data_IF_018882833052
#
_entry.id   IF_018882833052
#
_cell.length_a   1.000
_cell.length_b   1.000
_cell.length_c   1.000
_cell.angle_alpha   90.00
_cell.angle_beta   90.00
_cell.angle_gamma   90.00
#
_symmetry.space_group_name_H-M   'P 1'
#
loop_
_entity.id
_entity.type
_entity.pdbx_description
1 polymer ?
#
# COMPACT_ATOMS: atom_id res chain seq x y z
N UNK A 1 -27.89 -11.19 0.51
CA UNK A 1 -28.91 -9.55 -0.11
C UNK A 1 -28.01 -8.38 1.01
N UNK A 2 -27.53 -7.86 0.12
CA UNK A 2 -26.68 -6.16 0.88
C UNK A 2 -27.56 -5.45 0.16
N UNK A 3 -28.56 -4.94 1.32
CA UNK A 3 -29.81 -4.06 1.26
C UNK A 3 -29.15 -3.05 0.98
N UNK A 4 -28.99 -2.03 -0.35
CA UNK A 4 -28.35 -0.83 -0.38
C UNK A 4 -29.47 0.02 -0.51
N UNK A 5 -29.39 0.50 0.55
CA UNK A 5 -30.63 1.84 0.63
C UNK A 5 -30.25 3.10 -0.71
N UNK A 6 -31.23 3.41 -1.56
CA UNK A 6 -31.38 3.80 -2.69
C UNK A 6 -31.56 5.27 -2.35
N UNK A 7 -31.38 5.62 -0.98
CA UNK A 7 -32.02 7.17 -0.78
C UNK A 7 -30.74 7.85 -1.35
N UNK A 8 -31.39 9.01 -2.41
CA UNK A 8 -30.70 9.87 -2.61
C UNK A 8 -29.50 10.78 -2.28
N UNK A 9 -29.67 11.19 -0.80
CA UNK A 9 -29.31 11.60 0.08
C UNK A 9 -27.68 11.33 0.70
N UNK A 10 -27.57 10.18 0.14
CA UNK A 10 -25.97 9.47 0.61
C UNK A 10 -25.38 8.96 -0.62
N UNK A 11 -25.72 9.53 -1.87
CA UNK A 11 -25.24 9.51 -2.80
C UNK A 11 -23.76 10.82 -2.85
N UNK A 12 -23.81 11.66 -1.88
CA UNK A 12 -22.70 12.51 -2.02
C UNK A 12 -21.50 11.55 -1.15
N UNK A 13 -21.71 11.18 0.04
CA UNK A 13 -21.08 10.14 0.69
C UNK A 13 -20.51 8.88 -0.34
N UNK A 14 -21.37 8.26 -0.78
CA UNK A 14 -20.81 7.16 -1.23
C UNK A 14 -20.04 7.54 -2.67
N UNK A 15 -19.95 8.60 -3.28
CA UNK A 15 -18.91 8.91 -4.02
C UNK A 15 -17.20 9.29 -3.45
N UNK A 16 -17.66 10.33 -2.15
CA UNK A 16 -16.69 10.24 -1.63
C UNK A 16 -15.69 9.15 -1.00
N UNK A 17 -16.46 7.73 -0.83
CA UNK A 17 -16.08 7.03 -0.04
C UNK A 17 -15.31 6.35 -1.71
N UNK A 18 -15.90 6.11 -3.01
CA UNK A 18 -15.13 5.78 -4.15
C UNK A 18 -14.30 6.58 -4.49
N UNK A 19 -14.10 7.59 -4.61
CA UNK A 19 -13.14 8.66 -4.92
C UNK A 19 -11.79 8.67 -3.62
N UNK A 20 -12.48 8.46 -2.47
CA UNK A 20 -11.09 8.39 -1.60
C UNK A 20 -10.44 7.00 -2.02
N UNK A 21 -11.00 5.73 -1.71
CA UNK A 21 -10.82 4.57 -2.32
C UNK A 21 -9.68 4.73 -3.75
N UNK A 22 -10.24 4.64 -4.36
CA UNK A 22 -9.32 4.89 -6.24
C UNK A 22 -7.92 5.98 -5.79
N UNK A 23 -8.14 7.25 -4.63
CA UNK A 23 -6.84 8.14 -4.33
C UNK A 23 -5.99 7.09 -3.56
N UNK A 24 -6.44 6.58 -2.62
CA UNK A 24 -5.11 5.43 -1.79
C UNK A 24 -4.92 4.25 -2.74
N UNK A 25 -5.41 3.89 -3.78
CA UNK A 25 -5.19 2.57 -4.31
C UNK A 25 -3.78 3.64 -5.55
N UNK A 26 -4.25 4.82 -5.86
CA UNK A 26 -3.09 5.51 -6.88
C UNK A 26 -2.15 5.86 -6.03
N UNK A 27 -2.46 6.39 -4.62
CA UNK A 27 -1.28 6.81 -3.95
C UNK A 27 0.09 5.42 -3.85
N UNK A 28 -0.88 4.53 -3.32
CA UNK A 28 -0.40 3.05 -2.89
C UNK A 28 1.09 2.84 -4.32
N UNK A 29 0.60 2.97 -5.17
CA UNK A 29 0.91 2.47 -6.84
C UNK A 29 2.40 3.21 -6.93
N UNK A 30 1.90 4.69 -6.76
CA UNK A 30 2.88 5.52 -7.02
C UNK A 30 4.14 5.42 -5.77
N UNK A 31 3.58 5.33 -4.64
CA UNK A 31 4.61 4.77 -3.27
C UNK A 31 5.83 3.59 -3.96
N UNK A 32 4.96 2.68 -5.04
CA UNK A 32 5.30 1.32 -4.55
C UNK A 32 6.05 1.07 -6.18
N UNK A 33 5.98 2.22 -6.87
CA UNK A 33 6.51 2.22 -8.43
C UNK A 33 7.76 3.28 -7.61
N UNK A 34 7.78 4.93 -7.12
CA UNK A 34 9.23 4.90 -6.20
C UNK A 34 10.01 3.99 -5.68
N UNK A 35 9.39 3.20 -5.13
CA UNK A 35 10.03 2.17 -3.99
C UNK A 35 10.87 0.81 -5.17
N UNK A 36 9.85 0.71 -6.31
CA UNK A 36 10.71 -0.05 -6.93
C UNK A 36 11.64 0.40 -8.09
N UNK A 37 11.83 1.49 -8.55
CA UNK A 37 12.96 2.56 -9.23
C UNK A 37 13.75 2.46 -8.46
N UNK A 38 14.05 2.87 -7.20
CA UNK A 38 15.23 3.31 -6.04
C UNK A 38 15.86 1.48 -5.36
N UNK A 39 15.29 0.73 -5.49
CA UNK A 39 15.49 -0.50 -5.02
C UNK A 39 16.28 -1.32 -5.40
N UNK A 40 16.83 -0.95 -6.88
CA UNK A 40 17.83 -1.66 -7.53
C UNK A 40 19.29 -0.86 -6.98
N UNK A 41 19.11 0.11 -6.87
CA UNK A 41 20.51 0.70 -6.20
C UNK A 41 20.72 0.88 -4.51
N UNK A 42 19.49 0.52 -3.75
CA UNK A 42 19.54 0.06 -2.53
C UNK A 42 20.33 -0.94 -2.64
N UNK A 43 19.90 -2.10 -3.07
CA UNK A 43 20.58 -3.22 -3.15
C UNK A 43 21.90 -3.40 -3.81
N UNK A 44 22.72 -2.78 -4.78
CA UNK A 44 23.59 -2.29 -4.78
C UNK A 44 24.79 -1.53 -3.99
N UNK A 45 24.40 -0.97 -3.52
CA UNK A 45 24.89 0.40 -2.81
C UNK A 45 24.90 0.15 -1.05
N UNK A 46 23.41 -0.62 -0.13
CA UNK A 46 23.01 -1.21 1.10
C UNK A 46 23.31 -2.28 1.50
N UNK A 47 23.09 -3.45 0.35
CA UNK A 47 23.62 -4.61 0.73
C UNK A 47 24.66 -5.72 0.42
N UNK A 48 25.23 -4.50 -0.23
CA UNK A 48 27.11 -5.08 -0.86
C UNK A 48 27.68 -4.38 -0.27
N UNK A 49 27.24 -3.51 0.73
CA UNK A 49 28.69 -2.56 1.47
C UNK A 49 28.37 -2.15 3.00
N UNK A 50 29.17 -1.85 3.59
CA UNK A 50 28.88 -2.01 4.91
C UNK A 50 28.18 -1.12 5.00
N UNK A 51 27.36 -1.83 6.03
CA UNK A 51 25.75 -1.53 6.88
C UNK A 51 25.95 -0.62 8.22
N UNK A 52 25.78 1.05 8.15
CA UNK A 52 25.49 2.18 9.06
C UNK A 52 24.16 2.04 9.59
N UNK A 53 24.80 2.55 10.92
CA UNK A 53 22.95 2.91 11.67
C UNK A 53 22.00 3.63 11.34
N UNK A 54 22.73 4.42 10.27
CA UNK A 54 22.02 5.45 10.00
C UNK A 54 20.90 5.02 8.92
N UNK A 55 21.30 4.15 7.93
CA UNK A 55 20.99 3.10 6.72
C UNK A 55 19.78 2.11 7.12
N UNK A 56 20.06 1.59 7.82
CA UNK A 56 19.31 0.77 8.86
C UNK A 56 17.95 1.08 9.27
N UNK A 57 18.28 2.45 9.84
CA UNK A 57 17.14 3.39 10.18
C UNK A 57 15.71 4.03 9.35
N UNK A 58 16.72 4.58 7.86
CA UNK A 58 16.46 4.52 6.90
C UNK A 58 15.43 3.56 6.14
N UNK A 59 16.00 2.44 5.85
CA UNK A 59 15.36 1.18 5.97
C UNK A 59 14.01 1.04 6.58
N UNK A 60 14.57 0.91 7.88
CA UNK A 60 12.95 0.49 8.41
C UNK A 60 12.00 1.63 8.90
N UNK A 61 12.77 2.76 8.58
CA UNK A 61 11.06 4.08 8.05
C UNK A 61 10.62 4.01 6.57
N UNK A 62 11.24 3.05 5.61
CA UNK A 62 10.97 3.20 4.40
C UNK A 62 10.20 2.21 4.46
N UNK A 63 10.44 0.97 4.68
CA UNK A 63 9.63 -0.47 4.74
C UNK A 63 8.65 -0.38 5.94
N UNK A 64 8.66 0.36 7.30
CA UNK A 64 7.30 0.02 7.81
C UNK A 64 6.28 1.25 7.41
N UNK A 65 6.87 2.30 6.32
CA UNK A 65 5.60 3.12 5.47
C UNK A 65 5.26 2.31 4.79
N UNK A 66 5.56 1.64 3.97
CA UNK A 66 5.14 0.65 2.86
C UNK A 66 4.47 -0.24 3.64
N UNK A 67 4.60 -0.79 4.54
CA UNK A 67 3.84 -1.97 5.33
C UNK A 67 2.73 -1.87 5.71
N UNK A 68 2.63 0.01 6.46
CA UNK A 68 1.40 0.86 7.00
C UNK A 68 0.50 0.86 5.99
N UNK A 69 1.13 1.46 4.99
CA UNK A 69 0.35 1.67 3.64
C UNK A 69 -0.28 0.40 3.05
N UNK A 70 0.37 -0.74 3.05
CA UNK A 70 -0.30 -1.97 2.82
C UNK A 70 -1.79 -2.86 3.79
N UNK A 71 -1.19 -2.45 4.84
CA UNK A 71 -2.47 -2.80 5.86
C UNK A 71 -3.42 -2.00 5.72
N UNK A 72 -3.10 -0.55 5.37
CA UNK A 72 -4.54 0.40 5.73
C UNK A 72 -5.56 -0.24 4.25
N UNK A 73 -4.87 -0.68 3.29
CA UNK A 73 -5.77 -1.11 1.98
C UNK A 73 -7.14 -1.79 2.18
N UNK A 74 -6.88 -2.95 3.18
CA UNK A 74 -7.69 -4.01 3.30
C UNK A 74 -8.73 -3.37 4.49
N UNK A 75 -7.84 -2.76 5.15
CA UNK A 75 -8.81 -2.41 6.37
C UNK A 75 -9.95 -0.90 5.73
N UNK A 76 -9.68 -0.09 4.86
CA UNK A 76 -10.49 0.71 4.52
C UNK A 76 -11.24 0.96 3.24
N UNK A 77 -11.27 -0.15 2.40
CA UNK A 77 -11.63 -0.67 1.07
C UNK A 77 -11.99 -1.98 1.10
N UNK A 78 -13.10 -2.19 2.45
CA UNK A 78 -13.34 -3.80 2.01
C UNK A 78 -14.65 -4.05 0.47
N UNK A 79 -14.48 -3.32 0.25
CA UNK A 79 -14.72 -3.95 -1.50
C UNK A 79 -13.94 -4.57 -2.62
N UNK A 80 -12.82 -4.24 -2.54
CA UNK A 80 -11.72 -5.42 -3.43
C UNK A 80 -12.32 -6.35 -2.94
N UNK A 81 -12.60 -7.23 -3.72
CA UNK A 81 -12.42 -8.85 -3.80
C UNK A 81 -11.43 -9.38 -2.69
N UNK A 82 -11.94 -10.71 -2.15
CA UNK A 82 -10.65 -11.24 -1.79
C UNK A 82 -9.83 -11.64 -2.81
N UNK A 83 -10.13 -12.27 -3.86
CA UNK A 83 -9.54 -12.50 -4.93
C UNK A 83 -8.10 -10.85 -5.42
N UNK A 84 -8.33 -10.19 -5.51
CA UNK A 84 -7.58 -8.96 -5.91
C UNK A 84 -6.38 -8.70 -5.03
N UNK A 85 -6.84 -8.59 -3.74
CA UNK A 85 -5.96 -8.61 -2.30
C UNK A 85 -4.87 -9.70 -2.57
N UNK A 86 -4.46 -10.47 -3.17
CA UNK A 86 -3.59 -11.73 -3.44
C UNK A 86 -2.10 -10.99 -3.46
N UNK A 87 -2.30 -10.04 -3.94
CA UNK A 87 -1.18 -9.05 -5.00
C UNK A 87 -0.64 -8.48 -3.43
N UNK A 88 -1.65 -7.50 -2.54
CA UNK A 88 -1.17 -7.16 -1.39
C UNK A 88 -0.73 -8.05 -0.29
N UNK A 89 -1.24 -9.21 -0.16
CA UNK A 89 -0.46 -10.24 1.16
C UNK A 89 0.56 -10.97 0.15
N UNK A 90 0.83 -10.99 -1.40
CA UNK A 90 2.04 -11.40 -2.13
C UNK A 90 3.61 -10.81 -1.73
N UNK A 91 3.15 -9.07 -2.13
CA UNK A 91 3.91 -7.77 -1.07
C UNK A 91 4.12 -8.36 0.02
N UNK A 92 3.43 -8.00 0.66
CA UNK A 92 3.46 -7.75 2.65
C UNK A 92 4.40 -9.39 2.95
N UNK A 93 4.15 -10.45 2.10
CA UNK A 93 5.20 -11.94 2.33
C UNK A 93 6.63 -11.32 1.87
N UNK A 94 6.53 -10.61 0.68
CA UNK A 94 8.33 -10.94 0.16
C UNK A 94 8.37 -9.84 0.68
N UNK A 95 7.90 -8.76 1.82
CA UNK A 95 9.08 -7.91 2.62
C UNK A 95 8.95 -8.58 3.77
N UNK A 96 8.56 -9.80 4.51
CA UNK A 96 8.64 -10.06 5.44
C UNK A 96 10.18 -11.53 5.40
N UNK A 97 10.71 -11.86 4.36
CA UNK A 97 11.62 -12.88 4.02
C UNK A 97 12.81 -12.07 2.97
#
# INVERSE_FOLDING_TARGET
MIVVSNDPSWWPAINTYHLDSYFVVAAFVAVMYDWALTFGQEVELIWRQRWSIMTAMYLGARYLGILSAVLYIPINVPTISLTDTQWVWFFAKFLVH
#
